data_IF_226697609572
#
_entry.id   IF_226697609572
#
_cell.length_a   1.000
_cell.length_b   1.000
_cell.length_c   1.000
_cell.angle_alpha   90.00
_cell.angle_beta   90.00
_cell.angle_gamma   90.00
#
_symmetry.space_group_name_H-M   'P 1'
#
loop_
_entity.id
_entity.type
_entity.pdbx_description
1 polymer ?
#
# COMPACT_ATOMS: atom_id res chain seq x y z
N UNK A 1 -1.63 -11.40 16.99
CA UNK A 1 -0.28 -11.21 16.49
C UNK A 1 0.49 -12.37 17.27
N UNK A 2 0.83 -12.72 18.49
CA UNK A 2 1.37 -13.56 18.67
C UNK A 2 1.78 -14.87 18.52
N UNK A 3 0.75 -15.26 18.08
CA UNK A 3 0.21 -16.54 17.47
C UNK A 3 0.63 -16.85 16.07
N UNK A 4 0.16 -15.63 15.46
CA UNK A 4 0.80 -14.92 14.24
C UNK A 4 2.47 -15.25 14.01
N UNK A 5 3.24 -14.30 14.75
CA UNK A 5 4.74 -14.94 15.26
C UNK A 5 5.36 -16.35 15.48
N UNK A 6 4.34 -16.85 16.20
CA UNK A 6 4.61 -18.17 16.56
C UNK A 6 4.80 -19.36 15.47
N UNK A 7 3.56 -19.12 14.20
CA UNK A 7 3.17 -19.91 13.48
C UNK A 7 4.08 -19.79 12.18
N UNK A 8 4.68 -18.12 11.79
CA UNK A 8 5.51 -17.71 11.13
C UNK A 8 6.48 -16.98 11.47
N UNK A 9 7.91 -17.24 12.11
CA UNK A 9 8.95 -16.53 12.54
C UNK A 9 9.25 -15.56 11.54
N UNK A 10 9.84 -14.31 11.87
CA UNK A 10 10.24 -13.23 10.69
C UNK A 10 11.13 -12.40 11.59
N UNK A 11 12.47 -11.97 10.83
CA UNK A 11 13.70 -11.15 11.37
C UNK A 11 13.01 -9.57 10.90
N UNK A 12 12.28 -9.61 10.41
CA UNK A 12 11.55 -8.19 10.76
C UNK A 12 9.67 -8.35 10.41
N UNK A 13 8.82 -7.62 10.87
CA UNK A 13 7.67 -7.21 11.02
C UNK A 13 7.05 -6.30 10.58
N UNK A 14 6.25 -5.96 9.26
CA UNK A 14 5.72 -5.03 9.07
C UNK A 14 4.19 -5.12 9.47
N UNK A 15 3.97 -3.94 10.14
CA UNK A 15 2.44 -3.85 10.47
C UNK A 15 1.72 -2.79 9.90
N UNK A 16 0.53 -2.99 9.34
CA UNK A 16 0.04 -1.84 8.28
C UNK A 16 -1.31 -1.41 9.19
N UNK A 17 -1.33 -0.60 9.62
CA UNK A 17 -2.68 0.33 10.04
C UNK A 17 -3.03 1.92 8.98
N UNK A 18 -4.14 1.50 8.61
CA UNK A 18 -4.78 3.08 8.00
C UNK A 18 -4.46 4.20 9.53
N UNK A 19 -3.99 5.49 8.90
CA UNK A 19 -4.24 6.45 9.75
C UNK A 19 -6.08 7.17 10.51
N UNK A 20 -6.77 6.28 9.74
CA UNK A 20 -8.28 7.11 10.19
C UNK A 20 -8.59 8.14 10.48
N UNK A 21 -8.04 9.54 9.92
CA UNK A 21 -7.85 10.70 10.59
C UNK A 21 -7.14 10.77 11.54
N UNK A 22 -6.43 9.92 12.15
CA UNK A 22 -5.73 10.27 13.40
C UNK A 22 -3.71 10.54 12.64
N UNK A 23 -3.47 10.96 13.39
CA UNK A 23 -1.86 11.73 13.14
C UNK A 23 -1.08 10.20 13.16
N UNK A 24 0.16 10.15 12.38
CA UNK A 24 0.68 8.98 12.07
C UNK A 24 1.38 8.51 13.14
N UNK A 25 2.15 9.80 14.39
CA UNK A 25 2.18 9.08 15.59
C UNK A 25 1.28 8.83 16.63
N UNK A 26 0.06 8.85 16.76
CA UNK A 26 -1.19 8.41 17.56
C UNK A 26 -1.13 6.85 16.69
N UNK A 27 -1.16 6.64 15.56
CA UNK A 27 -1.04 5.22 15.34
C UNK A 27 0.04 4.48 15.71
N UNK A 28 1.70 4.95 15.77
CA UNK A 28 2.34 4.20 15.61
C UNK A 28 2.39 3.99 17.10
N UNK A 29 2.08 4.89 18.02
CA UNK A 29 2.09 4.61 19.32
C UNK A 29 1.23 3.42 20.14
N UNK A 30 0.00 3.26 19.04
CA UNK A 30 -0.85 2.25 19.84
C UNK A 30 -0.40 1.03 18.95
N UNK A 31 0.54 1.02 17.87
CA UNK A 31 0.97 -0.53 17.44
C UNK A 31 2.16 -0.73 18.93
N UNK A 32 3.10 0.44 18.79
CA UNK A 32 4.13 0.40 19.91
C UNK A 32 3.65 -0.21 21.23
N UNK A 33 2.25 -0.34 21.63
CA UNK A 33 1.69 -0.50 22.99
C UNK A 33 1.05 -1.96 22.83
N UNK A 34 0.64 -2.07 21.53
CA UNK A 34 0.13 -3.31 21.23
C UNK A 34 1.63 -4.45 21.58
N UNK A 35 2.88 -3.92 21.09
CA UNK A 35 3.74 -4.96 21.11
C UNK A 35 4.58 -4.98 22.16
N UNK A 36 4.43 -3.80 23.58
CA UNK A 36 5.13 -3.88 24.92
C UNK A 36 4.66 -5.26 25.48
N UNK A 37 3.95 -6.13 25.34
CA UNK A 37 4.23 -7.04 26.09
C UNK A 37 4.68 -8.34 25.05
N UNK A 38 5.25 -8.17 24.23
CA UNK A 38 6.04 -9.62 23.89
C UNK A 38 7.12 -9.28 24.54
N UNK A 39 7.59 -10.64 24.64
CA UNK A 39 8.79 -10.69 25.16
C UNK A 39 10.05 -10.73 24.21
N UNK A 40 9.55 -11.46 23.36
CA UNK A 40 10.63 -11.35 21.72
C UNK A 40 10.21 -11.26 20.57
N UNK A 41 9.73 -9.55 20.37
CA UNK A 41 9.11 -9.34 19.39
C UNK A 41 9.93 -8.70 18.33
N UNK A 42 10.00 -9.40 17.05
CA UNK A 42 10.93 -9.45 16.10
C UNK A 42 10.97 -7.56 15.63
N UNK A 43 11.87 -6.72 15.52
CA UNK A 43 11.89 -5.33 14.71
C UNK A 43 10.77 -4.76 14.03
N UNK A 44 9.93 -3.88 14.01
CA UNK A 44 8.45 -3.84 13.61
C UNK A 44 8.69 -2.33 12.83
N UNK A 45 8.21 -2.32 11.42
CA UNK A 45 8.34 -1.29 10.67
C UNK A 45 6.54 -0.86 9.99
N UNK A 46 6.33 0.03 10.78
CA UNK A 46 4.96 0.80 10.99
C UNK A 46 4.36 1.20 9.12
N UNK A 47 3.79 0.44 8.90
CA UNK A 47 2.78 1.11 7.39
C UNK A 47 1.75 1.60 7.72
N UNK A 48 1.91 3.46 7.85
CA UNK A 48 0.97 4.04 8.45
C UNK A 48 0.84 4.51 7.09
N UNK A 49 -0.60 4.29 5.78
CA UNK A 49 -1.18 5.46 5.10
C UNK A 49 -1.98 6.40 5.32
N UNK A 50 -2.30 7.89 5.31
CA UNK A 50 -2.80 9.04 5.50
C UNK A 50 -3.95 8.49 4.97
N UNK A 51 -4.76 7.90 3.58
CA UNK A 51 -5.69 7.83 3.59
C UNK A 51 -5.08 5.75 2.57
N UNK A 52 -5.52 5.12 3.57
CA UNK A 52 -5.14 3.72 2.56
C UNK A 52 -3.81 2.77 1.68
N UNK A 53 -3.71 2.32 1.57
CA UNK A 53 -2.47 1.63 0.57
C UNK A 53 -2.57 1.50 -0.66
N UNK A 54 -4.11 1.85 -1.04
CA UNK A 54 -4.68 1.64 -2.32
C UNK A 54 -4.29 2.87 -3.13
N UNK A 55 -4.18 4.47 -1.84
CA UNK A 55 -3.68 5.62 -2.68
C UNK A 55 -2.42 5.36 -2.97
N UNK A 56 -1.53 4.51 -2.78
CA UNK A 56 -0.26 4.32 -3.79
C UNK A 56 -0.24 3.86 -4.90
N UNK A 57 -1.32 3.43 -5.40
CA UNK A 57 -1.51 2.59 -6.53
C UNK A 57 -2.01 3.06 -7.85
N UNK A 58 -2.83 4.54 -7.24
CA UNK A 58 -3.65 5.30 -8.24
C UNK A 58 -2.59 6.39 -9.62
N UNK A 59 -1.34 5.84 -9.29
CA UNK A 59 -0.48 7.09 -10.37
C UNK A 59 0.35 6.28 -11.55
N UNK A 60 -0.24 4.80 -11.30
CA UNK A 60 0.91 4.07 -12.73
C UNK A 60 -0.52 3.46 -13.48
N UNK A 61 -1.04 4.39 -14.78
CA UNK A 61 -1.91 3.69 -15.31
C UNK A 61 -1.29 2.56 -16.23
N UNK A 62 0.25 2.40 -16.46
CA UNK A 62 0.23 1.01 -17.07
C UNK A 62 -0.26 -0.12 -16.46
N UNK A 63 0.15 -0.18 -14.71
CA UNK A 63 0.14 -1.28 -13.95
C UNK A 63 -1.52 -1.28 -14.16
N UNK A 64 -2.00 -0.40 -13.80
CA UNK A 64 -3.79 -0.53 -13.87
C UNK A 64 -4.20 -0.94 -15.29
N UNK A 65 -3.93 -0.47 -16.30
CA UNK A 65 -3.84 -1.31 -17.18
C UNK A 65 -4.00 -2.71 -17.17
N UNK A 66 -2.68 -3.01 -17.45
CA UNK A 66 -2.07 -4.88 -16.81
C UNK A 66 -2.96 -5.83 -16.07
N UNK A 67 -2.62 -4.40 -15.15
CA UNK A 67 -3.69 -5.77 -14.06
C UNK A 67 -5.03 -6.14 -14.05
N UNK A 68 -5.88 -4.80 -15.09
CA UNK A 68 -7.28 -5.06 -15.34
C UNK A 68 -7.81 -5.76 -16.53
N UNK A 69 -6.53 -6.22 -16.79
CA UNK A 69 -5.91 -7.24 -18.37
C UNK A 69 -6.58 -6.40 -20.04
N UNK A 70 -6.07 -5.77 -19.80
CA UNK A 70 -5.98 -4.76 -21.13
C UNK A 70 -5.30 -3.67 -21.18
N UNK A 71 -3.81 -4.09 -21.56
CA UNK A 71 -2.66 -3.09 -21.25
C UNK A 71 -2.71 -2.65 -22.32
N UNK A 72 -3.34 -2.97 -23.64
CA UNK A 72 -3.16 -1.61 -24.95
C UNK A 72 -4.58 -0.88 -25.04
N UNK A 73 -5.45 -0.92 -23.25
CA UNK A 73 -6.52 -0.20 -23.54
C UNK A 73 -6.53 1.60 -24.11
N UNK A 74 -7.83 1.64 -24.62
CA UNK A 74 -7.73 2.99 -25.24
C UNK A 74 -8.16 3.87 -24.61
N UNK A 75 -9.15 3.74 -23.66
CA UNK A 75 -10.03 4.25 -22.99
C UNK A 75 -9.12 5.19 -22.22
N UNK A 76 -9.25 6.97 -22.24
CA UNK A 76 -8.97 7.86 -21.12
C UNK A 76 -8.99 7.17 -19.60
N UNK A 77 -8.20 7.23 -19.08
CA UNK A 77 -8.69 7.17 -17.47
C UNK A 77 -7.91 8.39 -16.81
N UNK A 78 -9.05 8.88 -15.85
CA UNK A 78 -8.74 10.23 -15.37
C UNK A 78 -7.95 9.89 -13.93
N UNK A 79 -6.61 9.60 -14.10
CA UNK A 79 -5.68 9.31 -12.78
C UNK A 79 -6.15 10.62 -11.87
N UNK A 80 -6.01 10.25 -10.36
CA UNK A 80 -5.85 11.74 -9.58
C UNK A 80 -4.40 12.08 -9.82
N UNK A 81 -4.53 13.66 -9.36
CA UNK A 81 -2.97 14.27 -9.33
C UNK A 81 -1.73 13.39 -8.19
N UNK A 82 -0.87 13.23 -8.40
CA UNK A 82 -0.20 12.28 -7.47
C UNK A 82 -0.11 13.15 -5.63
N UNK A 83 -0.28 14.32 -6.03
CA UNK A 83 0.03 15.11 -4.87
C UNK A 83 -1.64 15.04 -3.82
N UNK A 84 -2.08 14.86 -4.59
CA UNK A 84 -3.82 14.79 -3.87
C UNK A 84 -4.26 13.40 -3.29
N UNK A 85 -3.27 12.03 -3.98
CA UNK A 85 -3.98 11.22 -3.66
C UNK A 85 -3.97 10.54 -1.93
N UNK A 86 -3.38 10.84 -1.31
CA UNK A 86 -3.67 11.15 0.14
C UNK A 86 -4.48 12.01 0.74
N UNK A 87 -5.39 12.65 -0.08
CA UNK A 87 -6.24 13.61 0.53
C UNK A 87 -7.61 12.74 -0.60
N UNK A 88 -7.69 12.00 -1.08
CA UNK A 88 -8.97 11.42 -1.84
C UNK A 88 -9.65 10.54 -0.55
N UNK A 89 -11.10 10.91 -0.88
CA UNK A 89 -12.04 10.27 0.49
C UNK A 89 -12.11 8.56 0.55
N UNK A 90 -12.01 7.94 -0.93
CA UNK A 90 -11.91 6.91 -1.12
C UNK A 90 -11.12 5.92 -2.17
N UNK A 91 -9.64 5.89 -1.99
CA UNK A 91 -8.86 5.35 -2.65
C UNK A 91 -9.40 4.37 -3.47
N UNK A 92 -9.62 3.18 -2.62
CA UNK A 92 -10.35 2.09 -2.85
C UNK A 92 -11.50 1.75 -3.94
N UNK A 93 -12.44 2.84 -3.35
CA UNK A 93 -13.29 2.87 -4.83
C UNK A 93 -13.01 3.19 -5.65
N UNK A 94 -11.86 4.64 -6.14
CA UNK A 94 -11.20 5.16 -7.21
C UNK A 94 -10.10 3.87 -7.65
N UNK A 95 -9.40 3.45 -7.27
CA UNK A 95 -9.05 2.48 -8.00
C UNK A 95 -9.68 1.24 -8.75
N UNK A 96 -11.00 0.40 -7.95
CA UNK A 96 -11.79 -0.09 -8.14
C UNK A 96 -12.33 0.31 -9.64
N UNK A 97 -12.93 1.61 -9.70
CA UNK A 97 -13.29 2.16 -10.68
C UNK A 97 -12.38 2.03 -11.78
N UNK A 98 -10.98 2.86 -11.49
CA UNK A 98 -10.11 2.69 -12.66
C UNK A 98 -10.08 1.60 -13.41
N UNK A 99 -9.80 0.23 -12.46
CA UNK A 99 -9.91 -0.97 -12.80
C UNK A 99 -10.67 -1.36 -13.86
N UNK A 100 -12.09 -1.12 -13.75
CA UNK A 100 -12.92 -1.75 -14.37
C UNK A 100 -13.13 -0.53 -15.30
N UNK A 101 -12.56 0.80 -15.48
CA UNK A 101 -12.73 1.41 -16.81
C UNK A 101 -11.87 0.69 -17.21
N UNK A 102 -10.39 0.74 -17.18
CA UNK A 102 -9.32 0.19 -18.00
C UNK A 102 -9.78 -1.01 -18.71
N UNK A 103 -10.29 -1.97 -18.40
CA UNK A 103 -10.58 -3.61 -18.81
C UNK A 103 -11.41 -3.13 -19.56
N UNK A 104 -12.32 -2.09 -20.10
CA UNK A 104 -13.37 -1.70 -21.19
C UNK A 104 -13.95 -3.14 -21.67
N UNK A 105 -14.67 -3.60 -20.73
CA UNK A 105 -15.65 -4.68 -20.75
C UNK A 105 -16.58 -4.23 -20.87
N UNK A 106 -17.84 -4.88 -21.09
CA UNK A 106 -19.13 -4.77 -21.09
C UNK A 106 -19.69 -4.66 -19.81
N UNK A 107 -21.03 -4.37 -19.00
CA UNK A 107 -21.51 -4.51 -18.27
C UNK A 107 -21.62 -6.02 -16.88
N UNK A 108 -21.85 -7.17 -18.47
CA UNK A 108 -21.87 -8.62 -17.77
C UNK A 108 -21.02 -8.92 -17.53
N UNK A 109 -19.57 -8.75 -18.30
CA UNK A 109 -18.17 -9.12 -17.97
C UNK A 109 -17.49 -8.20 -16.73
N UNK A 110 -17.93 -6.60 -16.45
CA UNK A 110 -17.49 -6.24 -15.48
C UNK A 110 -17.76 -7.02 -14.15
N UNK A 111 -19.39 -7.93 -13.69
CA UNK A 111 -19.53 -8.39 -12.79
C UNK A 111 -19.03 -9.75 -12.62
N UNK A 112 -18.04 -10.13 -13.79
CA UNK A 112 -17.31 -11.12 -13.41
C UNK A 112 -15.97 -10.90 -13.07
N UNK A 113 -15.33 -9.84 -12.94
CA UNK A 113 -14.13 -9.59 -12.45
C UNK A 113 -13.51 -9.25 -11.14
N UNK A 114 -12.47 -10.21 -11.10
CA UNK A 114 -12.12 -10.37 -9.63
C UNK A 114 -11.32 -9.18 -9.29
N UNK A 115 -11.62 -8.28 -8.99
CA UNK A 115 -11.14 -6.86 -8.27
C UNK A 115 -10.52 -6.79 -7.19
N UNK A 116 -10.53 -7.78 -6.39
CA UNK A 116 -9.29 -7.98 -5.10
C UNK A 116 -8.04 -8.56 -5.86
N UNK A 117 -8.39 -9.22 -6.29
CA UNK A 117 -6.94 -9.81 -7.13
C UNK A 117 -6.52 -8.85 -7.70
N UNK A 118 -7.02 -8.09 -8.92
CA UNK A 118 -6.05 -7.13 -9.73
C UNK A 118 -5.97 -6.14 -9.03
N UNK A 119 -6.43 -5.45 -8.01
CA UNK A 119 -5.54 -4.85 -6.90
C UNK A 119 -4.04 -5.35 -6.53
N UNK A 120 -4.29 -6.24 -6.24
CA UNK A 120 -2.90 -7.26 -5.88
C UNK A 120 -1.85 -7.04 -6.86
N UNK A 121 -2.23 -6.82 -8.27
CA UNK A 121 -1.44 -7.36 -9.21
C UNK A 121 -0.94 -5.57 -9.90
N UNK A 122 -1.46 -4.90 -9.51
CA UNK A 122 -1.06 -3.78 -9.60
C UNK A 122 0.04 -2.73 -9.16
N UNK A 123 0.08 -3.43 -7.71
CA UNK A 123 1.51 -3.66 -6.90
C UNK A 123 2.54 -4.24 -7.95
N UNK A 124 2.11 -5.56 -7.85
CA UNK A 124 2.76 -6.40 -8.79
C UNK A 124 3.87 -5.86 -10.04
N UNK A 125 2.42 -5.02 -10.82
CA UNK A 125 3.02 -4.26 -12.28
C UNK A 125 3.73 -3.21 -12.20
N UNK A 126 3.81 -2.27 -10.58
CA UNK A 126 4.43 -1.12 -10.71
C UNK A 126 6.13 -1.58 -10.48
N UNK A 127 7.29 -0.81 -11.71
CA UNK A 127 8.19 -1.36 -11.30
C UNK A 127 9.35 -0.24 -10.82
N UNK A 128 8.27 1.29 -10.88
CA UNK A 128 9.14 2.23 -10.04
C UNK A 128 8.06 2.61 -9.10
N UNK A 129 7.94 2.52 -7.66
CA UNK A 129 7.66 3.50 -6.40
C UNK A 129 7.95 4.92 -6.28
N UNK A 130 9.45 5.06 -7.11
CA UNK A 130 9.84 6.43 -6.53
C UNK A 130 9.42 7.74 -6.55
N UNK A 131 8.34 7.78 -7.88
CA UNK A 131 7.02 9.14 -7.42
C UNK A 131 6.02 9.63 -6.34
N UNK A 132 6.23 8.34 -5.19
CA UNK A 132 5.81 7.99 -3.76
C UNK A 132 6.65 8.88 -3.25
N UNK A 133 7.69 8.61 -3.46
CA UNK A 133 8.58 9.61 -2.19
C UNK A 133 8.20 11.03 -2.30
N UNK A 134 7.05 11.94 -2.70
CA UNK A 134 6.73 13.22 -2.58
C UNK A 134 5.68 13.07 -1.39
N UNK A 135 5.26 11.98 -0.95
CA UNK A 135 4.20 11.97 -0.25
C UNK A 135 4.94 11.08 1.11
N UNK A 136 4.14 12.46 2.44
CA UNK A 136 4.51 12.31 3.67
C UNK A 136 4.76 11.19 4.34
N UNK A 137 3.54 9.71 4.23
CA UNK A 137 3.42 8.95 4.94
C UNK A 137 4.44 7.85 4.08
N UNK A 138 4.52 7.89 2.67
CA UNK A 138 5.70 7.17 2.45
C UNK A 138 6.98 7.71 2.63
N UNK A 139 7.57 8.79 2.66
CA UNK A 139 8.92 8.92 3.30
C UNK A 139 8.67 8.71 4.95
N UNK A 140 7.89 8.97 5.46
CA UNK A 140 7.51 8.13 7.02
C UNK A 140 8.03 6.50 6.86
N UNK A 141 7.54 5.79 5.77
CA UNK A 141 7.77 4.57 6.01
C UNK A 141 8.95 4.20 5.80
N UNK A 142 9.83 5.02 4.30
CA UNK A 142 10.84 4.78 4.29
C UNK A 142 12.18 5.33 5.38
N UNK A 143 12.16 6.11 5.61
CA UNK A 143 12.78 6.23 7.49
C UNK A 143 12.52 5.23 7.97
N UNK A 144 11.38 4.78 8.56
CA UNK A 144 11.16 3.78 9.23
C UNK A 144 11.93 2.36 9.24
N UNK A 145 11.79 2.35 7.95
CA UNK A 145 12.33 1.09 7.04
C UNK A 145 14.24 1.26 7.50
N UNK A 146 14.79 2.42 6.56
CA UNK A 146 15.82 2.70 6.85
C UNK A 146 16.80 2.97 8.22
N UNK A 147 15.86 3.43 9.27
CA UNK A 147 16.22 3.32 10.93
C UNK A 147 16.36 1.86 11.55
N UNK A 148 15.15 0.99 10.67
CA UNK A 148 15.17 -0.61 11.38
C UNK A 148 16.44 -1.11 10.97
N UNK A 149 16.82 -1.20 9.53
CA UNK A 149 18.07 -1.62 8.81
C UNK A 149 19.24 -1.02 9.49
N UNK A 150 19.19 -0.04 9.83
CA UNK A 150 20.02 0.90 10.99
C UNK A 150 20.07 0.10 11.89
N UNK A 151 19.94 0.27 12.62
CA UNK A 151 19.44 -0.21 14.52
C UNK A 151 19.64 -1.53 14.49
N UNK A 152 19.38 -2.57 13.10
CA UNK A 152 19.78 -3.86 13.24
C UNK A 152 21.54 -4.66 12.70
N UNK A 153 22.01 -3.47 12.31
CA UNK A 153 23.25 -3.52 11.48
C UNK A 153 23.34 -4.72 10.00
N UNK A 154 21.66 -4.52 9.63
CA UNK A 154 21.53 -4.95 8.01
C UNK A 154 22.26 -4.33 7.51
N UNK A 155 22.89 -3.45 6.91
CA UNK A 155 23.64 -2.74 5.95
C UNK A 155 24.96 -2.88 5.84
N UNK A 156 25.65 -4.13 6.02
CA UNK A 156 26.53 -5.13 5.36
C UNK A 156 27.00 -6.19 4.76
N UNK A 157 26.20 -5.93 3.35
CA UNK A 157 28.02 -6.30 2.45
C UNK A 157 27.17 -6.22 0.92
#
# INVERSE_FOLDING_TARGET
>A
MKKSLELYPCDILFVHRDAEREPYQTRKDQIQQALCGMDSAPPVVCVIPVRMTEAWLLFDEQAIRTASGNPNGRCVLQLPQLCRIETLPNPKKDLNNLLRTASELSNRRLQKQNIPQQVQRVAEFIDDFSPLRTLTAFQALEEDIAETVARQGWLER
#
